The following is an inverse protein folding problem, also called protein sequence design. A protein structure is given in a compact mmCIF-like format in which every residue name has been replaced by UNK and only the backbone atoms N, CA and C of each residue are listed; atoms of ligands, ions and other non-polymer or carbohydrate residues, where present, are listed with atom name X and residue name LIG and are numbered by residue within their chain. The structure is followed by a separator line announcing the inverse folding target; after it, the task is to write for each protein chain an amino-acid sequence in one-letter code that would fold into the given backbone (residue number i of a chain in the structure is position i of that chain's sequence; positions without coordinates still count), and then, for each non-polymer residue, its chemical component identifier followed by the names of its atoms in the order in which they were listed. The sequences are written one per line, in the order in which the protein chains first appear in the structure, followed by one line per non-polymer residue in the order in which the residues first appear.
data_IF_673388630053
#
_entry.id   IF_673388630053
#
_cell.length_a   1.000
_cell.length_b   1.000
_cell.length_c   1.000
_cell.angle_alpha   90.00
_cell.angle_beta   90.00
_cell.angle_gamma   90.00
#
_symmetry.space_group_name_H-M   'P 1'
#
loop_
_entity.id
_entity.type
_entity.pdbx_description
1 polymer ?
#
# COMPACT_ATOMS: atom_id res chain seq x y z
N UNK A 1 2.96 -13.39 -23.25
CA UNK A 1 2.91 -12.32 -22.24
C UNK A 1 3.52 -10.77 -23.14
N UNK A 2 3.08 -10.31 -23.47
CA UNK A 2 3.38 -8.91 -24.48
C UNK A 2 3.84 -8.01 -23.52
N UNK A 3 4.61 -6.75 -24.19
CA UNK A 3 4.90 -5.63 -23.64
C UNK A 3 3.79 -4.52 -22.89
N UNK A 4 2.67 -4.78 -23.51
CA UNK A 4 1.23 -4.29 -23.40
C UNK A 4 1.00 -5.00 -21.87
N UNK A 5 0.93 -6.28 -21.82
CA UNK A 5 0.18 -6.89 -20.88
C UNK A 5 1.47 -6.78 -19.47
N UNK A 6 2.44 -6.85 -19.76
CA UNK A 6 3.45 -6.26 -18.86
C UNK A 6 2.90 -4.74 -18.27
N UNK A 7 2.89 -3.66 -19.24
CA UNK A 7 2.94 -2.25 -19.03
C UNK A 7 1.80 -2.40 -17.66
N UNK A 8 0.54 -2.80 -18.64
CA UNK A 8 -1.02 -2.81 -17.88
C UNK A 8 -0.96 -3.74 -16.55
N UNK A 9 -0.26 -4.45 -16.14
CA UNK A 9 0.01 -5.04 -14.64
C UNK A 9 0.79 -4.37 -13.74
N UNK A 10 1.85 -3.82 -14.58
CA UNK A 10 2.84 -2.70 -13.53
C UNK A 10 1.74 -1.84 -13.27
N UNK A 11 1.06 -1.14 -14.06
CA UNK A 11 -0.02 0.35 -13.71
C UNK A 11 -1.43 0.01 -12.70
N UNK A 12 -1.49 -1.37 -12.67
CA UNK A 12 -2.67 -2.60 -11.82
C UNK A 12 -1.47 -2.40 -10.25
N UNK A 13 -0.62 -2.80 -10.25
CA UNK A 13 0.24 -3.36 -8.96
C UNK A 13 -0.19 -1.72 -8.47
N UNK A 14 0.82 -0.86 -8.59
CA UNK A 14 0.59 0.36 -7.63
C UNK A 14 -0.84 0.48 -7.46
N UNK A 15 -1.60 0.98 -8.21
CA UNK A 15 -3.10 1.07 -7.75
C UNK A 15 -3.60 0.39 -7.09
N UNK A 16 -3.51 -0.54 -7.14
CA UNK A 16 -3.99 -2.01 -6.09
C UNK A 16 -3.57 -1.43 -4.69
N UNK A 17 -1.89 -1.58 -5.31
CA UNK A 17 -1.14 -1.08 -3.48
C UNK A 17 -1.39 0.67 -2.86
N UNK A 18 -1.31 1.52 -3.90
CA UNK A 18 -2.09 2.63 -3.27
C UNK A 18 -3.93 2.79 -2.92
N UNK A 19 -4.31 1.66 -3.20
CA UNK A 19 -6.03 1.41 -2.31
C UNK A 19 -5.81 1.41 -1.29
N UNK A 20 -4.99 0.05 -1.26
CA UNK A 20 -4.63 -0.73 0.24
C UNK A 20 -3.96 0.22 1.10
N UNK A 21 -3.11 1.30 0.46
CA UNK A 21 -2.88 1.91 1.74
C UNK A 21 -3.72 3.22 2.46
N UNK A 22 -4.41 3.66 1.36
CA UNK A 22 -5.47 4.64 1.27
C UNK A 22 -6.98 3.74 2.64
N UNK A 23 -7.08 2.70 2.26
CA UNK A 23 -8.22 1.91 2.85
C UNK A 23 -7.51 1.54 4.30
N UNK A 24 -6.49 0.95 4.73
CA UNK A 24 -5.70 1.45 5.58
C UNK A 24 -5.58 2.62 6.79
N UNK A 25 -5.76 3.59 5.94
CA UNK A 25 -6.03 5.09 6.36
C UNK A 25 -7.16 5.57 6.77
N UNK A 26 -8.02 4.74 6.17
CA UNK A 26 -9.26 4.66 6.81
C UNK A 26 -9.73 4.03 7.90
N UNK A 27 -8.89 3.06 7.76
CA UNK A 27 -9.32 1.86 9.25
C UNK A 27 -8.38 2.65 10.56
N UNK A 28 -7.53 3.05 10.00
CA UNK A 28 -6.77 3.50 11.45
C UNK A 28 -8.08 4.89 12.18
N UNK A 29 -8.05 6.18 10.54
CA UNK A 29 -9.09 6.61 11.28
C UNK A 29 -10.31 6.64 12.02
N UNK A 30 -10.70 5.40 12.00
CA UNK A 30 -12.47 4.79 12.41
C UNK A 30 -11.94 4.16 13.68
N UNK A 31 -10.78 4.02 13.86
CA UNK A 31 -10.37 3.40 15.50
C UNK A 31 -10.56 1.72 15.03
N UNK A 32 -10.04 1.16 13.94
CA UNK A 32 -10.43 -0.21 13.26
C UNK A 32 -9.05 -0.51 13.14
N UNK A 33 -8.03 0.42 13.92
CA UNK A 33 -6.57 -0.06 13.17
C UNK A 33 -5.81 -1.15 13.02
N UNK A 34 -6.39 -2.46 13.84
CA UNK A 34 -6.37 -3.42 13.83
C UNK A 34 -6.73 -4.05 12.25
N UNK A 35 -7.47 -3.79 11.51
CA UNK A 35 -7.86 -4.20 10.27
C UNK A 35 -7.01 -3.71 9.49
N UNK A 36 -6.25 -2.56 9.86
CA UNK A 36 -5.47 -1.78 8.17
C UNK A 36 -3.89 -2.57 8.59
N UNK A 37 -3.89 -3.38 9.80
CA UNK A 37 -2.37 -3.80 9.36
C UNK A 37 -2.27 -4.86 8.35
N UNK A 38 -2.78 -4.85 7.54
CA UNK A 38 -3.09 -5.99 6.55
C UNK A 38 -2.87 -5.60 5.34
N UNK A 39 -3.77 -4.61 4.97
CA UNK A 39 -3.41 -3.68 4.06
C UNK A 39 -1.91 -3.05 3.70
N UNK A 40 -1.84 -2.61 5.05
CA UNK A 40 -0.32 -1.71 5.09
C UNK A 40 1.23 -2.65 4.93
N UNK A 41 0.72 -3.51 5.15
CA UNK A 41 1.48 -4.78 5.14
C UNK A 41 1.96 -4.55 3.50
N UNK A 42 0.67 -5.30 2.82
CA UNK A 42 1.05 -5.81 1.42
C UNK A 42 1.36 -4.45 0.67
N UNK A 43 0.53 -3.23 1.06
CA UNK A 43 0.96 -2.22 0.33
C UNK A 43 2.81 -1.74 0.43
N UNK A 44 3.19 -2.20 1.32
CA UNK A 44 4.65 -1.68 2.01
C UNK A 44 5.62 -2.87 0.99
N UNK A 45 5.29 -3.50 0.94
CA UNK A 45 6.18 -4.78 -0.01
C UNK A 45 6.14 -4.32 -1.43
N UNK A 46 5.08 -3.84 -1.98
CA UNK A 46 4.75 -3.87 -3.39
C UNK A 46 5.90 -2.14 -3.40
N UNK A 47 5.23 -1.44 -2.79
CA UNK A 47 6.13 0.10 -2.86
C UNK A 47 7.71 -0.45 -2.79
N UNK A 48 8.34 -1.09 -1.51
CA UNK A 48 10.13 -2.06 -1.69
C UNK A 48 10.03 -2.21 -3.20
N UNK A 49 9.28 -3.00 -3.88
CA UNK A 49 9.57 -3.42 -5.11
C UNK A 49 10.02 -2.60 -6.00
N UNK A 50 8.86 -1.24 -5.80
CA UNK A 50 8.64 -0.19 -6.85
C UNK A 50 10.23 0.72 -6.90
N UNK A 51 10.51 1.09 -5.77
CA UNK A 51 11.27 2.15 -5.02
C UNK A 51 10.57 3.48 -4.43
N UNK A 52 9.59 3.04 -4.46
CA UNK A 52 8.48 4.28 -3.85
C UNK A 52 9.11 4.85 -2.39
N UNK A 53 9.95 5.26 -2.30
CA UNK A 53 10.35 5.66 -0.93
C UNK A 53 9.58 6.70 -0.34
N UNK A 54 8.35 7.53 -0.82
CA UNK A 54 7.73 8.23 -0.54
C UNK A 54 6.39 7.49 0.50
N UNK A 55 5.67 6.60 -0.50
CA UNK A 55 4.61 5.87 0.06
C UNK A 55 5.32 4.83 1.20
N UNK A 56 6.55 4.34 0.75
CA UNK A 56 7.31 3.66 2.31
C UNK A 56 7.15 4.29 3.79
N UNK A 57 7.57 5.30 3.31
CA UNK A 57 7.51 6.03 4.65
C UNK A 57 5.46 6.86 5.01
N UNK A 58 5.21 6.78 4.21
CA UNK A 58 4.17 7.19 4.73
C UNK A 58 3.00 5.68 5.17
N UNK A 59 3.87 4.41 4.76
CA UNK A 59 3.06 3.60 5.22
C UNK A 59 3.49 2.73 6.51
N UNK A 60 5.00 3.28 6.76
CA UNK A 60 5.65 3.65 7.87
C UNK A 60 4.84 4.19 9.28
N UNK A 61 4.77 5.69 8.57
CA UNK A 61 3.66 6.37 9.25
C UNK A 61 2.28 5.87 10.10
N UNK A 62 1.57 5.08 8.96
CA UNK A 62 0.56 4.34 9.18
C UNK A 62 0.56 2.82 10.48
N UNK A 63 1.38 2.20 10.29
CA UNK A 63 1.88 1.40 11.47
C UNK A 63 1.88 2.02 13.04
N UNK A 64 2.95 2.79 12.67
CA UNK A 64 3.02 3.55 14.24
C UNK A 64 1.97 4.27 14.81
N UNK A 65 0.78 4.81 14.00
CA UNK A 65 -0.37 5.19 14.34
C UNK A 65 -1.34 4.29 15.12
N UNK A 66 -0.94 2.52 13.87
CA UNK A 66 -1.79 2.06 14.67
C UNK A 66 -1.21 0.92 15.42
N UNK A 67 -0.45 1.02 16.02
CA UNK A 67 0.74 0.07 17.46
C UNK A 67 -0.03 0.67 18.79
#
# INVERSE_FOLDING_TARGET
MTAVEIHARMGTVPNESLARLRAAESLVRTGRSGEGRRPVRLASDAFQRLGATRLLRQAAALVARAA
#
